data_IF_596265414332
#
_entry.id   IF_596265414332
#
_cell.length_a   1.000
_cell.length_b   1.000
_cell.length_c   1.000
_cell.angle_alpha   90.00
_cell.angle_beta   90.00
_cell.angle_gamma   90.00
#
_symmetry.space_group_name_H-M   'P 1'
#
loop_
_entity.id
_entity.type
_entity.pdbx_description
1 polymer ?
#
# COMPACT_ATOMS: atom_id res chain seq x y z
N UNK A 1 6.03 -7.99 -24.85
CA UNK A 1 6.60 -8.25 -23.65
C UNK A 1 5.99 -7.06 -23.04
N UNK A 2 4.87 -6.98 -22.18
CA UNK A 2 4.97 -5.14 -21.68
C UNK A 2 5.65 -5.58 -20.40
N UNK A 3 6.47 -4.81 -20.40
CA UNK A 3 7.29 -4.40 -19.46
C UNK A 3 6.58 -3.60 -17.86
N UNK A 4 6.53 -4.59 -16.83
CA UNK A 4 5.96 -3.98 -15.86
C UNK A 4 6.41 -2.69 -15.93
N UNK A 5 6.57 -1.60 -15.24
CA UNK A 5 6.95 -0.45 -14.74
C UNK A 5 7.43 0.06 -13.43
N UNK A 6 8.23 -0.54 -12.94
CA UNK A 6 8.80 -0.07 -11.62
C UNK A 6 8.72 1.20 -11.22
N UNK A 7 7.76 2.08 -10.80
CA UNK A 7 7.87 3.37 -10.28
C UNK A 7 8.73 3.48 -9.14
N UNK A 8 10.06 4.52 -8.85
CA UNK A 8 10.63 5.19 -7.62
C UNK A 8 10.35 6.20 -7.42
N UNK A 9 10.20 6.82 -5.83
CA UNK A 9 9.97 7.91 -5.58
C UNK A 9 11.08 8.45 -4.11
N UNK A 10 11.55 9.08 -4.22
CA UNK A 10 12.40 9.68 -2.60
C UNK A 10 12.31 11.52 -2.31
N UNK A 11 10.95 11.81 -1.62
CA UNK A 11 10.43 12.79 -1.48
C UNK A 11 11.03 13.12 -0.01
N UNK A 12 11.48 12.40 0.92
CA UNK A 12 12.21 12.72 1.82
C UNK A 12 13.79 12.62 2.32
N UNK A 13 14.38 12.85 0.69
CA UNK A 13 15.73 12.44 0.75
C UNK A 13 16.58 13.63 1.72
N UNK A 14 15.95 15.07 2.03
CA UNK A 14 16.36 16.08 2.25
C UNK A 14 15.91 15.64 4.14
N UNK A 15 15.07 15.21 4.25
CA UNK A 15 14.30 15.16 5.67
C UNK A 15 15.14 13.90 6.53
N UNK A 16 15.63 13.13 5.63
CA UNK A 16 16.73 11.51 6.16
C UNK A 16 17.87 12.24 6.47
N UNK A 17 18.41 13.30 5.82
CA UNK A 17 19.72 13.82 6.74
C UNK A 17 19.51 13.85 8.73
N UNK A 18 18.33 14.31 8.55
CA UNK A 18 18.11 14.62 10.45
C UNK A 18 17.94 13.14 10.82
N UNK A 19 17.84 12.18 10.22
CA UNK A 19 17.67 10.70 10.70
C UNK A 19 18.80 10.14 11.50
N UNK A 20 18.35 9.11 11.96
CA UNK A 20 19.91 8.42 12.59
C UNK A 20 20.51 7.82 11.49
N UNK A 21 21.56 7.22 11.76
CA UNK A 21 21.98 6.18 10.69
C UNK A 21 21.51 4.96 10.43
N UNK A 22 21.17 4.61 9.45
CA UNK A 22 20.37 3.10 9.12
C UNK A 22 20.13 3.20 7.66
N UNK A 23 20.00 1.81 7.23
CA UNK A 23 19.03 1.40 5.98
C UNK A 23 18.40 2.51 4.95
N UNK A 24 17.23 3.40 5.79
CA UNK A 24 16.33 4.28 5.43
C UNK A 24 16.96 5.50 4.17
N UNK A 25 18.31 5.38 4.63
CA UNK A 25 19.20 6.70 3.88
C UNK A 25 18.97 6.31 2.27
N UNK A 26 19.26 5.37 2.07
CA UNK A 26 19.68 4.93 0.48
C UNK A 26 18.55 4.58 0.01
N UNK A 27 17.21 3.74 0.67
CA UNK A 27 16.02 3.03 0.61
C UNK A 27 15.10 3.99 -0.38
N UNK A 28 14.43 4.22 -1.73
CA UNK A 28 13.38 4.94 -2.45
C UNK A 28 12.25 5.27 -0.86
N UNK A 29 11.84 6.27 -1.28
CA UNK A 29 9.91 5.81 0.08
C UNK A 29 9.20 5.79 -0.47
N UNK A 30 8.81 5.72 -1.92
CA UNK A 30 7.80 5.34 -2.49
C UNK A 30 8.20 4.07 -3.83
N UNK A 31 7.34 3.05 -3.86
CA UNK A 31 7.61 1.99 -5.16
C UNK A 31 6.68 1.61 -5.23
N UNK A 32 6.24 1.46 -6.65
CA UNK A 32 4.78 0.92 -7.18
C UNK A 32 5.31 0.00 -8.21
N UNK A 33 4.72 -1.31 -8.27
CA UNK A 33 4.87 -2.11 -9.30
C UNK A 33 3.78 -3.10 -9.58
N UNK A 34 3.37 -3.79 -10.60
CA UNK A 34 2.58 -5.32 -10.43
C UNK A 34 3.49 -6.23 -9.78
N UNK A 35 2.77 -7.37 -9.02
CA UNK A 35 3.37 -8.21 -8.87
C UNK A 35 3.24 -9.42 -9.28
N UNK A 36 4.32 -9.49 -10.35
CA UNK A 36 4.22 -10.29 -11.51
C UNK A 36 3.62 -11.98 -10.98
N UNK A 37 3.58 -12.43 -10.04
CA UNK A 37 3.19 -13.86 -9.18
C UNK A 37 1.21 -13.93 -8.93
N UNK A 38 0.71 -12.49 -9.30
CA UNK A 38 -0.84 -12.39 -9.07
C UNK A 38 -1.35 -11.31 -9.91
N UNK A 39 -0.31 -10.64 -10.44
CA UNK A 39 -1.05 -9.02 -11.67
C UNK A 39 -1.94 -8.45 -10.98
N UNK A 40 -1.64 -8.22 -9.46
CA UNK A 40 -1.58 -7.16 -8.66
C UNK A 40 -1.28 -5.51 -8.39
N UNK A 41 -1.89 -4.63 -8.12
CA UNK A 41 -0.79 -3.48 -7.84
C UNK A 41 -0.73 -3.57 -6.68
N UNK A 42 0.59 -3.30 -6.92
CA UNK A 42 1.77 -3.76 -5.09
C UNK A 42 2.62 -2.11 -4.83
N UNK A 43 2.55 -1.65 -4.03
CA UNK A 43 3.51 -0.51 -3.44
C UNK A 43 4.04 -0.83 -2.17
N UNK A 44 5.20 0.15 -1.89
CA UNK A 44 5.33 0.24 -0.65
C UNK A 44 5.41 1.92 -0.63
N UNK A 45 5.20 2.50 0.75
CA UNK A 45 5.59 3.93 0.90
C UNK A 45 6.10 4.43 2.42
N UNK A 46 6.81 5.53 2.49
CA UNK A 46 7.39 5.74 3.71
C UNK A 46 6.62 7.04 4.49
N UNK A 47 6.06 6.26 5.57
CA UNK A 47 4.60 6.92 6.65
C UNK A 47 5.82 8.27 6.80
N UNK A 48 5.00 9.28 6.67
CA UNK A 48 5.05 10.71 7.41
C UNK A 48 5.68 10.81 8.81
N UNK A 49 4.76 10.46 9.62
CA UNK A 49 4.83 10.05 10.84
C UNK A 49 6.20 8.89 11.48
N UNK A 50 6.73 9.16 11.79
CA UNK A 50 7.61 8.04 12.11
C UNK A 50 8.83 7.85 11.81
N UNK A 51 8.53 8.12 9.95
CA UNK A 51 9.37 7.43 8.64
C UNK A 51 9.32 6.08 8.35
N UNK A 52 8.67 5.72 9.20
CA UNK A 52 8.75 3.76 9.06
C UNK A 52 8.26 3.29 7.58
N UNK A 53 8.28 2.27 6.57
CA UNK A 53 7.52 1.84 5.61
C UNK A 53 6.14 1.00 6.12
N UNK A 54 5.09 1.24 4.52
CA UNK A 54 4.11 0.56 4.92
C UNK A 54 3.65 0.15 3.44
N UNK A 55 3.36 -1.05 3.68
CA UNK A 55 3.22 -2.22 2.54
C UNK A 55 1.99 -2.23 2.11
N UNK A 56 1.27 -2.27 0.79
CA UNK A 56 0.40 -2.37 0.01
C UNK A 56 -0.06 -3.06 -0.89
N UNK A 57 -1.06 -3.47 -1.21
CA UNK A 57 -1.95 -4.41 -2.47
C UNK A 57 -3.23 -3.79 -2.95
N UNK A 58 -3.66 -3.61 -4.00
CA UNK A 58 -4.39 -3.05 -4.59
C UNK A 58 -5.27 -3.60 -5.27
N UNK A 59 -6.56 -4.21 -4.95
CA UNK A 59 -7.63 -4.74 -5.40
C UNK A 59 -8.40 -4.00 -6.36
N UNK A 60 -9.43 -4.59 -7.13
CA UNK A 60 -10.06 -4.20 -8.04
C UNK A 60 -11.38 -4.35 -7.71
N UNK A 61 -12.37 -3.07 -7.89
CA UNK A 61 -13.79 -3.40 -7.83
C UNK A 61 -14.57 -5.10 -7.70
N UNK A 62 -14.09 -5.79 -9.07
CA UNK A 62 -14.20 -7.28 -8.57
C UNK A 62 -14.04 -8.18 -7.90
N UNK A 63 -12.90 -7.78 -6.91
CA UNK A 63 -12.11 -8.62 -5.88
C UNK A 63 -13.28 -8.57 -4.85
N UNK A 64 -13.24 -10.33 -4.15
CA UNK A 64 -14.03 -10.10 -2.92
C UNK A 64 -13.70 -9.24 -1.60
N UNK A 65 -13.22 -8.73 -1.14
CA UNK A 65 -12.33 -8.11 -0.31
C UNK A 65 -12.33 -6.40 -0.60
N UNK A 66 -13.07 -6.18 -2.06
CA UNK A 66 -13.03 -4.83 -2.36
C UNK A 66 -13.29 -3.50 -2.02
N UNK A 67 -13.57 -2.49 -1.04
CA UNK A 67 -14.55 -1.74 0.35
C UNK A 67 -14.52 -2.24 1.58
N UNK A 68 -13.86 -3.48 1.88
CA UNK A 68 -13.46 -4.01 3.02
C UNK A 68 -12.57 -3.31 3.98
N UNK A 69 -13.24 -2.88 5.15
CA UNK A 69 -12.18 -2.83 5.96
C UNK A 69 -11.31 -3.78 6.67
N UNK A 70 -9.84 -3.59 6.55
CA UNK A 70 -9.30 -4.32 6.86
C UNK A 70 -9.75 -5.07 8.90
N UNK A 71 -10.08 -4.65 9.32
CA UNK A 71 -10.32 -5.18 10.59
C UNK A 71 -11.90 -6.04 10.40
N UNK A 72 -12.75 -5.76 9.31
CA UNK A 72 -13.75 -6.86 8.76
C UNK A 72 -13.20 -7.80 8.04
N UNK A 73 -12.35 -8.08 7.64
CA UNK A 73 -11.62 -9.34 7.20
C UNK A 73 -11.25 -10.53 8.23
N UNK A 74 -12.01 -11.82 8.13
CA UNK A 74 -12.24 -12.59 9.14
C UNK A 74 -10.46 -13.50 8.60
N UNK A 75 -10.18 -13.48 10.05
CA UNK A 75 -8.64 -14.11 10.36
C UNK A 75 -8.48 -15.96 9.53
N UNK A 76 -9.47 -16.04 9.48
CA UNK A 76 -9.58 -17.20 8.35
C UNK A 76 -9.40 -17.32 6.85
N UNK A 77 -9.60 -16.24 6.63
CA UNK A 77 -9.34 -15.86 4.98
C UNK A 77 -7.75 -15.97 4.97
N UNK A 78 -7.11 -16.34 6.02
CA UNK A 78 -5.33 -16.32 6.04
C UNK A 78 -4.89 -14.71 5.27
N UNK A 79 -5.68 -13.89 5.23
CA UNK A 79 -5.13 -12.16 4.54
C UNK A 79 -3.93 -11.80 5.72
N UNK A 80 -3.01 -11.97 5.68
CA UNK A 80 -1.89 -11.74 6.72
C UNK A 80 -0.70 -11.33 6.18
N UNK A 81 -0.02 -10.19 6.78
CA UNK A 81 1.29 -9.36 6.16
C UNK A 81 1.99 -9.16 7.42
N UNK A 82 3.26 -8.97 7.33
CA UNK A 82 4.38 -8.78 8.80
C UNK A 82 3.44 -8.98 10.19
N UNK A 83 2.27 -8.45 10.47
CA UNK A 83 2.26 -8.19 12.12
C UNK A 83 0.55 -8.35 11.86
N UNK A 84 -0.22 -8.11 10.40
CA UNK A 84 -1.38 -8.20 10.57
C UNK A 84 -1.59 -7.20 9.18
N UNK A 85 -2.74 -7.36 8.87
CA UNK A 85 -3.10 -5.85 8.13
C UNK A 85 -3.71 -4.76 8.92
N UNK A 86 -3.54 -4.36 8.44
CA UNK A 86 -3.97 -2.64 10.03
C UNK A 86 -4.65 -1.87 8.84
N UNK A 87 -3.81 -1.51 7.38
CA UNK A 87 -4.53 -0.48 6.50
C UNK A 87 -5.22 -1.11 5.55
N UNK A 88 -6.64 0.09 5.34
CA UNK A 88 -7.18 -0.10 4.04
C UNK A 88 -8.16 1.09 3.89
N UNK A 89 -8.31 1.28 2.25
CA UNK A 89 -8.34 2.21 1.54
C UNK A 89 -8.56 2.84 0.12
N UNK A 90 -9.58 3.68 0.16
CA UNK A 90 -9.30 3.80 -1.59
C UNK A 90 -8.03 4.33 -1.75
N UNK A 91 -7.77 4.46 -3.26
CA UNK A 91 -6.81 4.94 -3.52
C UNK A 91 -6.93 6.90 -2.69
N UNK A 92 -5.87 7.10 -2.38
CA UNK A 92 -6.07 8.44 -1.97
C UNK A 92 -5.27 9.43 -2.96
N UNK A 93 -5.80 10.32 -4.03
CA UNK A 93 -5.60 11.48 -4.60
C UNK A 93 -4.15 12.19 -3.57
N UNK A 94 -3.64 13.40 -4.51
CA UNK A 94 -2.42 14.10 -3.70
C UNK A 94 -1.25 13.89 -4.27
N UNK A 95 0.09 14.72 -4.10
CA UNK A 95 1.19 14.35 -4.08
C UNK A 95 1.49 12.67 -4.57
N UNK A 96 1.56 12.75 -5.92
CA UNK A 96 2.42 10.61 -6.30
C UNK A 96 3.51 10.44 -5.68
N UNK A 97 4.33 11.21 -5.25
CA UNK A 97 5.76 10.91 -5.00
C UNK A 97 5.28 10.28 -3.21
N UNK A 98 3.68 10.67 -2.30
CA UNK A 98 3.39 10.79 -1.44
C UNK A 98 1.71 10.36 -0.42
N UNK A 99 1.02 10.14 -1.77
CA UNK A 99 0.69 10.08 -1.23
C UNK A 99 -0.06 7.61 -1.54
N UNK A 100 -0.84 7.91 -1.05
CA UNK A 100 -1.46 6.37 -1.45
C UNK A 100 -2.76 6.20 -1.93
N UNK A 101 -1.96 6.56 -3.09
CA UNK A 101 -2.19 6.20 -4.92
C UNK A 101 -1.47 5.57 -5.92
N UNK A 102 -1.46 4.81 -7.01
CA UNK A 102 -0.25 4.61 -8.13
C UNK A 102 -1.13 4.90 -9.34
N UNK A 103 -0.03 5.54 -10.10
CA UNK A 103 -0.44 5.44 -11.40
C UNK A 103 -0.43 4.32 -12.00
N UNK A 104 -1.41 3.94 -12.36
CA UNK A 104 -1.77 2.64 -12.86
C UNK A 104 -0.87 2.63 -14.44
N UNK A 105 -0.49 1.33 -14.72
CA UNK A 105 -0.38 0.88 -16.57
C UNK A 105 -1.52 1.41 -17.36
N UNK A 106 -1.10 1.60 -18.17
CA UNK A 106 -1.99 1.43 -19.82
C UNK A 106 -2.62 0.20 -19.64
N UNK A 107 -4.00 0.42 -19.48
CA UNK A 107 -5.59 -0.43 -19.38
C UNK A 107 -6.02 -1.11 -17.88
N UNK A 108 -4.99 -0.77 -17.13
CA UNK A 108 -5.01 -1.01 -15.79
C UNK A 108 -6.29 0.30 -15.00
N UNK A 109 -7.23 -0.04 -13.92
CA UNK A 109 -8.19 0.83 -13.65
C UNK A 109 -7.60 1.72 -12.29
N UNK A 110 -7.60 3.35 -12.72
CA UNK A 110 -7.38 3.98 -11.55
C UNK A 110 -7.93 3.92 -10.27
N UNK A 111 -8.72 3.45 -10.12
CA UNK A 111 -9.18 3.52 -8.74
C UNK A 111 -9.63 1.72 -8.05
N UNK A 112 -8.30 1.29 -6.86
CA UNK A 112 -8.63 0.19 -6.73
C UNK A 112 -8.63 0.47 -4.82
N UNK A 113 -8.73 -0.56 -4.38
CA UNK A 113 -8.94 -0.49 -2.67
C UNK A 113 -7.48 -1.11 -1.95
N UNK A 114 -6.76 -0.26 -1.73
CA UNK A 114 -5.72 -0.58 -1.26
C UNK A 114 -6.08 -1.73 -0.15
N UNK A 115 -5.26 -2.67 0.30
CA UNK A 115 -4.98 -3.69 1.84
C UNK A 115 -3.27 -3.43 1.87
N UNK A 116 -3.20 -3.45 3.45
CA UNK A 116 -1.87 -2.96 3.68
C UNK A 116 -1.89 -3.11 5.34
N UNK A 117 -0.20 -3.11 5.58
CA UNK A 117 0.27 -3.07 6.55
C UNK A 117 1.36 -2.22 7.15
N UNK A 118 1.26 -1.62 8.14
CA UNK A 118 2.38 -0.59 8.85
C UNK A 118 3.34 -1.57 9.37
N UNK A 119 4.83 -0.51 9.56
CA UNK A 119 6.16 -1.59 10.08
C UNK A 119 6.14 -0.66 10.99
N UNK A 120 4.97 0.05 12.17
CA UNK A 120 5.27 0.71 13.32
C UNK A 120 4.84 0.09 14.48
N UNK A 121 4.99 -1.41 14.69
CA UNK A 121 4.41 -2.30 15.96
C UNK A 121 5.48 -2.13 17.02
N UNK A 122 5.15 -2.91 17.60
CA UNK A 122 6.00 -3.18 19.11
C UNK A 122 7.18 -4.09 18.66
N UNK A 123 8.14 -3.86 18.35
CA UNK A 123 9.57 -4.27 18.20
C UNK A 123 9.71 -3.80 16.90
N UNK A 124 9.06 -3.04 16.24
CA UNK A 124 9.99 -2.28 14.73
C UNK A 124 10.44 -0.78 15.62
N UNK A 125 11.78 -1.32 14.67
CA UNK A 125 11.93 0.29 14.87
C UNK A 125 11.86 1.47 13.74
N UNK A 126 11.59 2.71 13.93
CA UNK A 126 10.66 3.62 12.83
C UNK A 126 12.14 4.48 13.05
N UNK A 127 12.52 5.11 11.73
CA UNK A 127 13.89 6.03 11.44
C UNK A 127 13.98 7.71 12.12
N UNK A 128 12.63 7.77 12.65
CA UNK A 128 12.79 9.48 13.34
C UNK A 128 12.97 8.46 14.84
N UNK A 129 12.24 7.78 15.00
CA UNK A 129 12.38 7.48 16.74
C UNK A 129 13.83 6.14 16.98
N UNK A 130 14.44 6.05 15.95
CA UNK A 130 15.79 4.80 16.39
C UNK A 130 16.94 5.66 17.21
N UNK A 131 16.77 7.14 17.49
CA UNK A 131 17.64 7.29 18.43
C UNK A 131 17.07 7.09 20.29
N UNK A 132 15.79 6.88 20.21
CA UNK A 132 14.92 6.57 21.30
C UNK A 132 14.96 5.27 21.70
N UNK A 133 14.82 4.08 20.54
CA UNK A 133 14.00 3.02 20.80
C UNK A 133 15.48 2.14 21.52
N UNK A 134 14.69 1.14 22.07
CA UNK A 134 15.33 0.27 23.21
C UNK A 134 15.82 -0.62 22.40
N UNK A 135 16.72 -1.40 23.04
CA UNK A 135 17.50 -2.30 22.74
C UNK A 135 16.64 -3.66 22.25
N UNK A 136 17.21 -3.97 20.80
CA UNK A 136 16.18 -5.38 20.39
C UNK A 136 15.33 -5.01 19.27
N UNK A 137 14.75 -3.83 19.10
CA UNK A 137 13.71 -3.46 18.00
C UNK A 137 14.53 -3.38 16.47
N UNK A 138 13.86 -3.72 15.29
CA UNK A 138 14.47 -4.20 14.01
C UNK A 138 13.56 -3.36 13.09
N UNK A 139 14.83 -2.85 12.01
CA UNK A 139 14.05 -2.20 10.96
C UNK A 139 13.49 -2.94 10.05
N UNK A 140 11.59 -3.01 9.50
CA UNK A 140 11.78 -3.44 8.41
C UNK A 140 12.30 -2.60 7.28
N UNK A 141 13.13 -3.43 6.40
CA UNK A 141 13.77 -2.42 5.37
C UNK A 141 12.82 -2.81 4.02
N UNK A 142 13.23 -2.26 3.09
CA UNK A 142 12.65 -2.56 1.51
C UNK A 142 12.39 -3.67 1.36
N UNK A 143 13.57 -4.63 1.24
CA UNK A 143 13.45 -6.31 0.76
C UNK A 143 12.15 -7.06 1.59
N UNK A 144 12.83 -6.81 2.99
CA UNK A 144 11.24 -6.93 3.99
C UNK A 144 9.76 -6.85 3.24
N UNK A 145 9.89 -5.53 3.49
CA UNK A 145 8.77 -5.04 3.30
C UNK A 145 8.11 -5.89 1.94
N UNK A 146 8.74 -5.37 0.71
CA UNK A 146 8.82 -6.24 -0.67
C UNK A 146 8.08 -7.65 -0.13
N UNK A 147 9.02 -8.40 0.23
CA UNK A 147 8.85 -9.75 0.66
C UNK A 147 7.32 -10.13 1.40
N UNK A 148 6.73 -9.51 2.28
CA UNK A 148 5.14 -8.81 2.85
C UNK A 148 4.14 -8.56 1.69
N UNK A 149 4.28 -7.48 1.02
CA UNK A 149 3.60 -7.07 0.04
C UNK A 149 3.54 -8.82 -1.18
N UNK A 150 4.20 -9.08 -1.28
CA UNK A 150 4.11 -10.17 -2.31
C UNK A 150 3.40 -11.67 -1.36
N UNK A 151 3.61 -11.77 -0.03
CA UNK A 151 3.15 -12.70 0.73
C UNK A 151 1.37 -12.01 0.64
N UNK A 152 1.09 -10.89 0.61
CA UNK A 152 -0.30 -10.47 0.97
C UNK A 152 -0.93 -10.31 -0.14
N UNK A 153 0.04 -10.59 -1.58
CA UNK A 153 -0.62 -10.42 -2.88
C UNK A 153 -1.28 -11.66 -3.28
N UNK A 154 -0.19 -12.60 -3.04
CA UNK A 154 -0.80 -14.53 -3.13
C UNK A 154 -2.03 -14.49 -2.28
N UNK A 155 -2.14 -14.16 -0.94
CA UNK A 155 -3.37 -13.99 0.06
C UNK A 155 -4.36 -13.45 -0.59
N UNK A 156 -4.19 -12.22 -1.06
CA UNK A 156 -5.44 -11.87 -1.67
C UNK A 156 -5.78 -12.54 -3.24
N UNK A 157 -4.95 -12.91 -3.91
CA UNK A 157 -5.52 -13.59 -5.23
C UNK A 157 -5.90 -15.17 -4.77
N UNK A 158 -5.84 -15.70 -3.76
CA UNK A 158 -6.14 -17.12 -3.01
C UNK A 158 -8.10 -16.51 -2.92
N UNK A 159 -7.92 -15.38 -2.25
CA UNK A 159 -9.82 -15.10 -1.93
C UNK A 159 -10.60 -15.45 -3.55
N UNK A 160 -11.06 -16.66 -3.61
CA UNK A 160 -12.19 -16.67 -4.90
C UNK A 160 -13.61 -15.83 -4.40
N UNK A 161 -14.39 -15.92 -2.95
CA UNK A 161 -15.15 -15.96 -2.37
C UNK A 161 -15.25 -14.97 -1.41
N UNK A 162 -16.59 -13.91 -1.73
CA UNK A 162 -16.11 -12.99 -0.14
C UNK A 162 -16.39 -13.94 0.67
N UNK A 163 -15.74 -13.60 2.04
CA UNK A 163 -16.30 -13.82 2.94
C UNK A 163 -17.70 -14.19 3.78
N UNK A 164 -18.51 -15.69 4.34
CA UNK A 164 -20.26 -15.43 4.59
C UNK A 164 -20.22 -14.22 5.61
N UNK A 165 -20.88 -13.19 5.24
CA UNK A 165 -21.30 -11.99 5.82
C UNK A 165 -21.75 -12.79 7.46
N UNK A 166 -21.05 -12.40 8.43
CA UNK A 166 -21.50 -12.81 9.51
C UNK A 166 -21.93 -11.80 9.36
N UNK A 167 -23.33 -11.49 9.86
CA UNK A 167 -24.41 -10.70 9.94
C UNK A 167 -23.84 -9.33 10.58
N UNK A 168 -22.94 -8.13 9.99
CA UNK A 168 -22.96 -6.99 10.50
C UNK A 168 -23.44 -6.25 9.45
N UNK A 169 -23.78 -5.19 9.81
CA UNK A 169 -24.87 -3.63 9.39
C UNK A 169 -23.32 -3.84 8.24
N UNK A 170 -24.11 -3.61 6.90
CA UNK A 170 -23.32 -3.58 5.68
C UNK A 170 -22.07 -2.08 5.78
N UNK A 171 -21.00 -1.91 5.64
CA UNK A 171 -20.24 -0.99 5.54
C UNK A 171 -20.58 -0.13 4.64
N UNK A 172 -21.35 0.87 4.82
CA UNK A 172 -21.60 1.91 4.16
C UNK A 172 -20.86 2.82 3.52
N UNK A 173 -20.40 2.91 2.95
CA UNK A 173 -19.43 4.17 2.22
C UNK A 173 -20.17 3.54 0.61
N UNK A 174 -20.59 4.22 0.47
CA UNK A 174 -21.25 4.16 -1.25
C UNK A 174 -19.83 5.61 -1.74
N UNK A 175 -18.91 4.61 -2.46
CA UNK A 175 -18.45 5.14 -3.17
C UNK A 175 -19.15 6.37 -4.01
N UNK A 176 -18.59 7.93 -4.26
CA UNK A 176 -19.37 8.80 -4.76
C UNK A 176 -18.95 8.48 -6.55
N UNK A 177 -19.96 8.59 -7.16
CA UNK A 177 -19.58 8.18 -8.59
C UNK A 177 -18.53 8.61 -9.12
N UNK A 178 -17.53 8.38 -9.78
CA UNK A 178 -16.34 8.87 -10.82
C UNK A 178 -17.18 10.37 -11.07
N UNK A 179 -16.70 11.39 -10.74
CA UNK A 179 -17.02 12.90 -11.47
C UNK A 179 -16.08 13.06 -12.54
N UNK A 180 -16.92 12.24 -13.88
CA UNK A 180 -15.99 12.42 -14.98
C UNK A 180 -16.07 14.22 -15.14
N UNK A 181 -15.15 14.86 -15.07
CA UNK A 181 -15.10 15.71 -16.18
C UNK A 181 -13.45 16.14 -16.08
N UNK A 182 -13.09 15.23 -16.94
CA UNK A 182 -11.84 15.70 -17.44
C UNK A 182 -11.74 16.33 -18.85
N UNK A 183 -11.93 17.84 -18.45
CA UNK A 183 -11.57 19.01 -19.83
C UNK A 183 -10.79 18.67 -20.98
N UNK A 184 -10.85 18.08 -21.91
CA UNK A 184 -10.50 18.07 -23.37
C UNK A 184 -10.13 19.57 -23.44
N UNK A 185 -9.56 20.08 -23.12
CA UNK A 185 -8.50 20.84 -24.22
C UNK A 185 -8.78 20.61 -25.46
N UNK A 186 -9.29 21.64 -26.55
CA UNK A 186 -9.18 21.05 -27.85
C UNK A 186 -7.23 21.66 -28.49
N UNK A 187 -7.03 20.50 -29.43
CA UNK A 187 -5.67 20.94 -30.25
C UNK A 187 -6.08 22.05 -30.70
N UNK A 188 -4.99 23.28 -30.34
CA UNK A 188 -5.06 24.56 -31.13
C UNK A 188 -4.20 24.07 -32.72
N UNK A 189 -4.83 24.59 -33.79
CA UNK A 189 -4.26 23.97 -34.79
C UNK A 189 -3.07 25.24 -35.30
#
# INVERSE_FOLDING_TARGET
MCTTALRSYEPFRREKAGWADGPWRDEADKQQWIDESTGLDAMYRRCTDGGYLCGYVGVEQGHPLFGWRHDAIPTELGVTAHRGIDESGICEGGDEAMARCHVPEAGRPDDVWWLGFRCNHRGDLSPMDAHRDATGAIYADVPYVKAQVGRLARALADVAAPPPQLALPAPMIALPAPSFERSVEPARA
#
